data_IF_627169822558
#
_entry.id   IF_627169822558
#
_cell.length_a   1.000
_cell.length_b   1.000
_cell.length_c   1.000
_cell.angle_alpha   90.00
_cell.angle_beta   90.00
_cell.angle_gamma   90.00
#
_symmetry.space_group_name_H-M   'P 1'
#
loop_
_entity.id
_entity.type
_entity.pdbx_description
1 polymer ?
#
# COMPACT_ATOMS: atom_id res chain seq x y z
N UNK A 1 -27.00 -20.11 24.67
CA UNK A 1 -25.38 -19.53 24.32
C UNK A 1 -24.21 -20.93 23.79
N UNK A 2 -24.31 -21.09 22.55
CA UNK A 2 -23.92 -22.10 21.35
C UNK A 2 -22.82 -21.78 21.57
N UNK A 3 -21.70 -22.34 22.22
CA UNK A 3 -19.94 -22.25 22.39
C UNK A 3 -19.32 -23.03 20.69
N UNK A 4 -19.06 -22.35 19.94
CA UNK A 4 -18.34 -22.72 18.58
C UNK A 4 -16.61 -23.26 19.20
N UNK A 5 -16.55 -24.53 19.06
CA UNK A 5 -15.21 -25.55 19.07
C UNK A 5 -14.73 -25.27 17.79
N UNK A 6 -14.00 -24.40 18.07
CA UNK A 6 -12.71 -24.43 16.29
C UNK A 6 -11.70 -25.72 16.90
N UNK A 7 -11.80 -26.38 16.10
CA UNK A 7 -10.69 -27.66 15.18
C UNK A 7 -9.39 -27.17 15.01
N UNK A 8 -8.52 -26.23 15.71
CA UNK A 8 -7.24 -26.13 14.61
C UNK A 8 -6.45 -27.46 13.97
N UNK A 9 -6.66 -27.64 13.35
CA UNK A 9 -5.78 -28.61 12.73
C UNK A 9 -4.80 -27.51 11.59
N UNK A 10 -3.41 -28.41 12.76
CA UNK A 10 -2.07 -27.71 12.46
C UNK A 10 -1.58 -28.65 10.96
N UNK A 11 -2.21 -27.80 10.23
CA UNK A 11 -1.22 -28.24 8.81
C UNK A 11 0.41 -27.94 8.56
N UNK A 12 1.30 -28.83 8.76
CA UNK A 12 2.41 -28.44 8.46
C UNK A 12 2.59 -28.09 7.06
N UNK A 13 2.60 -26.86 7.08
CA UNK A 13 2.86 -26.14 5.01
C UNK A 13 4.56 -26.96 5.08
N UNK A 14 4.57 -27.82 4.48
CA UNK A 14 5.79 -28.57 3.77
C UNK A 14 6.68 -27.14 2.58
N UNK A 15 7.21 -26.15 3.28
CA UNK A 15 7.54 -24.99 2.47
C UNK A 15 8.22 -26.15 1.09
N UNK A 16 7.87 -25.51 -0.28
CA UNK A 16 9.03 -26.19 -1.21
C UNK A 16 10.31 -25.62 -0.88
N UNK A 17 11.15 -26.30 -1.65
CA UNK A 17 12.66 -25.67 -1.20
C UNK A 17 13.11 -24.63 -2.66
N UNK A 18 12.42 -24.41 -3.07
CA UNK A 18 12.66 -23.14 -3.74
C UNK A 18 12.82 -21.93 -3.34
N UNK A 19 14.00 -21.71 -2.87
CA UNK A 19 15.05 -20.66 -1.91
C UNK A 19 14.32 -19.16 -3.27
N UNK A 20 13.97 -18.82 -4.64
CA UNK A 20 13.66 -17.61 -5.22
C UNK A 20 12.55 -17.05 -4.70
N UNK A 21 11.61 -17.84 -3.84
CA UNK A 21 10.31 -17.24 -3.20
C UNK A 21 10.30 -16.81 -1.69
N UNK A 22 10.51 -16.07 -1.34
CA UNK A 22 10.98 -15.03 -0.54
C UNK A 22 10.33 -15.46 0.51
N UNK A 23 8.69 -15.73 0.43
CA UNK A 23 7.74 -15.95 1.10
C UNK A 23 6.90 -14.61 1.16
N UNK A 24 7.31 -13.60 0.73
CA UNK A 24 6.74 -12.18 0.38
C UNK A 24 6.22 -11.71 -0.55
N UNK A 25 4.64 -11.46 -0.86
CA UNK A 25 4.31 -11.46 -2.08
C UNK A 25 5.14 -9.54 -2.91
N UNK A 26 5.17 -10.03 -4.29
CA UNK A 26 5.80 -9.02 -4.92
C UNK A 26 5.35 -7.71 -4.20
N UNK A 27 4.10 -7.34 -3.98
CA UNK A 27 3.99 -5.80 -3.67
C UNK A 27 4.36 -5.62 -2.79
N UNK A 28 4.73 -6.48 -1.81
CA UNK A 28 5.36 -6.16 -0.30
C UNK A 28 7.03 -5.79 -0.59
N UNK A 29 7.32 -6.40 -1.75
CA UNK A 29 8.85 -6.40 -2.43
C UNK A 29 8.91 -5.18 -2.68
N UNK A 30 8.13 -4.53 -3.86
CA UNK A 30 7.77 -3.15 -3.88
C UNK A 30 7.49 -1.89 -2.97
N UNK A 31 6.99 -2.24 -2.45
CA UNK A 31 7.03 -1.36 -0.91
C UNK A 31 8.50 -1.24 -0.17
N UNK A 32 9.27 -1.91 0.35
CA UNK A 32 10.69 -2.11 0.30
C UNK A 32 11.00 -1.43 -0.16
N UNK A 33 11.41 -1.17 -1.30
CA UNK A 33 12.06 -0.12 -1.66
C UNK A 33 11.63 1.43 -1.55
N UNK A 34 10.15 1.50 -1.32
CA UNK A 34 10.13 2.66 -0.78
C UNK A 34 10.43 3.13 0.53
N UNK A 35 11.34 4.35 0.79
CA UNK A 35 12.01 4.64 2.08
C UNK A 35 10.82 5.48 2.54
N UNK A 36 10.19 5.13 3.47
CA UNK A 36 8.89 5.97 4.31
C UNK A 36 9.67 7.25 5.04
N UNK A 37 10.33 7.15 5.41
CA UNK A 37 11.13 8.51 5.98
C UNK A 37 10.89 9.56 5.01
N UNK A 38 12.03 9.13 4.00
CA UNK A 38 11.95 9.84 2.85
C UNK A 38 10.67 10.33 2.16
N UNK A 39 9.33 9.83 1.65
CA UNK A 39 8.43 9.84 1.23
C UNK A 39 7.84 11.16 2.38
N UNK A 40 7.11 10.40 3.79
CA UNK A 40 7.04 11.46 4.86
C UNK A 40 8.00 12.96 4.62
N UNK A 41 9.05 12.97 4.27
CA UNK A 41 9.69 14.57 4.40
C UNK A 41 9.80 15.15 2.89
N UNK A 42 9.31 14.54 1.62
CA UNK A 42 8.83 14.77 0.88
C UNK A 42 7.25 15.04 0.86
N UNK A 43 6.23 14.77 1.83
CA UNK A 43 5.23 15.11 1.73
C UNK A 43 4.59 16.35 2.43
N UNK A 44 5.86 16.41 3.24
CA UNK A 44 6.12 17.85 4.16
C UNK A 44 6.20 19.16 3.62
N UNK A 45 7.11 19.03 2.35
CA UNK A 45 7.98 20.13 1.86
C UNK A 45 6.37 20.45 1.05
N UNK A 46 6.02 19.49 0.33
CA UNK A 46 4.87 19.52 -0.52
C UNK A 46 3.64 19.94 0.28
N UNK A 47 3.51 19.79 1.21
CA UNK A 47 2.14 20.09 2.13
C UNK A 47 1.16 19.09 1.98
N UNK A 48 1.60 17.89 1.31
CA UNK A 48 0.26 17.14 0.63
C UNK A 48 -0.38 16.57 1.80
N UNK A 49 -0.12 16.39 3.18
CA UNK A 49 -0.57 15.63 3.92
C UNK A 49 -1.52 16.81 4.97
N UNK A 50 -1.50 18.21 4.57
CA UNK A 50 -2.17 19.01 5.10
C UNK A 50 -3.61 18.71 5.27
N UNK A 51 -3.83 18.66 6.31
CA UNK A 51 -5.80 18.50 7.00
C UNK A 51 -5.67 16.88 7.30
N UNK A 52 -4.96 16.32 6.96
CA UNK A 52 -4.68 14.91 6.52
C UNK A 52 -4.66 13.71 8.02
N UNK A 53 -5.90 13.23 8.73
CA UNK A 53 -5.84 12.57 9.90
C UNK A 53 -5.30 10.79 9.54
N UNK A 54 -5.76 10.38 8.70
CA UNK A 54 -5.66 8.90 8.98
C UNK A 54 -4.91 8.33 7.76
N UNK A 55 -4.87 9.14 6.29
CA UNK A 55 -4.96 8.67 5.32
C UNK A 55 -3.57 9.42 4.30
N UNK A 56 -2.59 9.41 4.76
CA UNK A 56 -1.47 10.08 4.46
C UNK A 56 -0.96 9.93 3.14
N UNK A 57 0.10 10.28 2.59
CA UNK A 57 0.78 10.55 1.15
C UNK A 57 1.48 9.14 0.95
N UNK A 58 1.96 8.82 1.69
CA UNK A 58 2.50 7.27 1.95
C UNK A 58 1.75 6.18 1.89
N UNK A 59 0.33 6.25 2.55
CA UNK A 59 -0.99 5.19 2.51
C UNK A 59 -1.41 5.47 0.42
N UNK A 60 -1.36 6.56 0.44
CA UNK A 60 -2.07 7.03 -0.94
C UNK A 60 -1.06 6.30 -1.99
N UNK A 61 -0.12 6.85 -2.07
CA UNK A 61 0.99 5.83 -2.71
C UNK A 61 0.94 4.55 -2.89
N UNK A 62 0.73 3.88 -2.01
CA UNK A 62 0.53 2.30 -1.75
C UNK A 62 -0.65 1.64 -2.48
N UNK A 63 -1.71 2.96 -2.04
CA UNK A 63 -3.09 2.55 -2.61
C UNK A 63 -3.16 2.81 -4.35
N UNK A 64 -2.22 3.68 -4.92
CA UNK A 64 -2.52 3.87 -6.38
C UNK A 64 -1.33 3.04 -6.97
N UNK A 65 -0.45 2.19 -6.40
CA UNK A 65 0.77 1.36 -7.27
C UNK A 65 -0.06 0.23 -7.06
N UNK A 66 -1.29 -0.04 -5.65
CA UNK A 66 -2.16 -1.31 -6.06
C UNK A 66 -3.29 -1.59 -7.02
N UNK A 67 -3.64 -0.37 -7.07
CA UNK A 67 -4.41 0.16 -8.32
C UNK A 67 -4.19 0.02 -9.77
N UNK A 68 -2.51 0.63 -10.10
CA UNK A 68 -2.14 0.18 -11.13
C UNK A 68 -2.05 -1.11 -11.22
N UNK A 69 -1.49 -1.59 -10.80
CA UNK A 69 -1.22 -3.35 -10.53
C UNK A 69 -1.89 -4.10 -10.71
N UNK A 70 -3.27 -3.64 -10.72
CA UNK A 70 -5.09 -4.28 -10.85
C UNK A 70 -5.27 -3.54 -12.20
N UNK A 71 -5.03 -2.66 -12.45
CA UNK A 71 -5.59 -2.75 -13.79
C UNK A 71 -6.59 -1.76 -13.09
N UNK A 72 -7.33 -0.79 -12.33
CA UNK A 72 -8.73 -0.40 -11.66
C UNK A 72 -8.74 0.99 -12.04
N UNK A 73 -9.91 0.87 -13.15
CA UNK A 73 -10.46 2.05 -13.97
C UNK A 73 -11.02 3.57 -12.97
N UNK A 74 -11.96 2.83 -12.09
CA UNK A 74 -12.62 3.49 -11.45
C UNK A 74 -12.12 3.14 -9.28
N UNK A 75 -12.64 4.67 -8.94
CA UNK A 75 -12.37 5.05 -7.76
C UNK A 75 -13.17 3.27 -7.30
N UNK A 76 -14.89 3.42 -7.47
CA UNK A 76 -15.52 2.03 -6.65
C UNK A 76 -14.69 0.49 -7.20
N UNK A 77 -13.99 0.37 -8.14
CA UNK A 77 -13.43 -1.08 -8.10
C UNK A 77 -12.10 -0.88 -7.59
N UNK A 78 -11.17 0.45 -7.39
CA UNK A 78 -10.17 0.00 -6.55
C UNK A 78 -10.76 -0.01 -5.23
N UNK A 79 -12.24 0.62 -4.37
CA UNK A 79 -12.07 0.70 -2.62
C UNK A 79 -12.90 -0.95 -2.79
N UNK A 80 -13.26 -1.62 -3.55
CA UNK A 80 -14.15 -2.94 -3.67
C UNK A 80 -12.42 -3.91 -4.02
N UNK A 81 -11.83 -3.49 -4.72
CA UNK A 81 -10.52 -4.50 -4.65
C UNK A 81 -9.90 -4.14 -3.42
N UNK A 82 -9.67 -3.55 -2.78
CA UNK A 82 -9.11 -2.50 -1.74
C UNK A 82 -9.55 -3.62 -0.41
N UNK A 83 -10.93 -3.48 -0.34
CA UNK A 83 -11.96 -4.22 0.59
C UNK A 83 -11.57 -5.56 0.74
N UNK A 84 -11.95 -6.37 -0.12
CA UNK A 84 -11.14 -7.71 -0.74
C UNK A 84 -9.78 -8.41 -0.54
N UNK A 85 -9.12 -7.53 -0.63
CA UNK A 85 -7.60 -8.06 0.12
C UNK A 85 -7.20 -6.86 1.58
N UNK A 86 -8.37 -6.21 2.01
CA UNK A 86 -7.69 -5.66 3.23
C UNK A 86 -7.08 -6.65 4.24
N UNK A 87 -7.36 -8.05 4.50
CA UNK A 87 -6.56 -8.74 5.29
C UNK A 87 -4.93 -8.63 4.74
N UNK A 88 -4.79 -8.85 3.12
CA UNK A 88 -3.28 -8.96 2.78
C UNK A 88 -2.58 -8.10 2.61
N UNK A 89 -3.02 -6.52 2.47
CA UNK A 89 -2.93 -5.19 2.62
C UNK A 89 -2.67 -4.53 4.42
N UNK A 90 -3.49 -5.05 5.16
CA UNK A 90 -2.89 -4.51 6.43
C UNK A 90 -1.82 -5.37 6.96
N UNK A 91 -0.76 -6.29 6.76
CA UNK A 91 -0.10 -6.56 7.06
C UNK A 91 1.28 -6.33 5.99
N UNK A 92 0.82 -5.14 4.92
CA UNK A 92 2.15 -4.53 4.17
C UNK A 92 1.77 -2.81 4.57
N UNK A 93 1.56 -2.50 5.25
CA UNK A 93 1.40 -1.14 6.30
C UNK A 93 0.21 -0.21 5.70
N UNK A 94 -1.00 -0.74 5.04
CA UNK A 94 -2.23 -0.50 4.92
C UNK A 94 -2.83 -0.71 6.12
N UNK A 95 -2.98 -0.52 7.43
CA UNK A 95 -3.84 -0.96 8.51
C UNK A 95 -5.44 -0.02 8.41
N UNK A 96 -5.55 1.15 7.40
CA UNK A 96 -6.77 1.80 6.85
C UNK A 96 -7.10 1.46 5.59
N UNK A 97 -8.30 1.01 5.22
CA UNK A 97 -8.95 0.79 4.20
C UNK A 97 -10.02 2.10 3.70
N UNK A 98 -9.48 3.05 3.15
CA UNK A 98 -10.14 4.80 2.71
C UNK A 98 -11.22 4.29 2.35
N UNK A 99 -12.56 5.08 2.70
CA UNK A 99 -13.56 5.36 2.25
C UNK A 99 -13.65 6.06 0.65
N UNK A 100 -14.52 5.63 -0.40
CA UNK A 100 -14.76 6.51 -1.62
C UNK A 100 -14.51 8.06 -1.74
N UNK A 101 -14.86 8.82 -0.56
CA UNK A 101 -14.79 10.21 -0.71
C UNK A 101 -13.74 10.59 -0.23
N UNK A 102 -12.93 10.17 0.99
CA UNK A 102 -11.84 10.25 1.23
C UNK A 102 -10.80 9.74 0.33
N UNK A 103 -11.03 8.61 -0.55
CA UNK A 103 -10.10 8.61 -1.86
C UNK A 103 -10.26 9.64 -2.86
N UNK A 104 -11.26 10.36 -3.09
CA UNK A 104 -11.74 11.13 -4.34
C UNK A 104 -11.17 12.60 -3.75
N UNK A 105 -11.23 12.92 -2.37
CA UNK A 105 -10.43 13.90 -1.71
C UNK A 105 -9.37 14.04 -1.71
N UNK A 106 -8.75 12.90 -1.47
CA UNK A 106 -6.90 12.88 -1.27
C UNK A 106 -6.56 12.81 -2.74
N UNK A 107 -7.78 12.16 -4.12
CA UNK A 107 -6.96 12.52 -5.38
C UNK A 107 -7.20 14.22 -5.99
N UNK A 108 -8.11 14.85 -5.32
CA UNK A 108 -8.08 16.30 -5.47
C UNK A 108 -7.32 17.32 -4.98
N UNK A 109 -7.12 17.00 -3.71
CA UNK A 109 -6.09 18.02 -2.92
C UNK A 109 -4.48 17.78 -3.36
N UNK A 110 -4.23 16.34 -3.57
CA UNK A 110 -3.02 16.00 -3.98
C UNK A 110 -2.50 16.72 -5.35
N UNK A 111 -1.41 17.06 -5.55
CA UNK A 111 -0.93 17.35 -6.39
C UNK A 111 0.19 16.52 -7.13
N UNK A 112 -0.42 16.40 -8.89
CA UNK A 112 0.56 15.05 -9.47
C UNK A 112 2.16 15.14 -8.92
N UNK A 113 3.22 16.33 -8.44
CA UNK A 113 3.94 16.88 -8.33
C UNK A 113 4.26 15.88 -6.72
N UNK A 114 3.90 15.84 -6.12
CA UNK A 114 4.34 14.82 -4.82
C UNK A 114 4.65 13.71 -4.83
N UNK A 115 3.90 12.60 -5.82
CA UNK A 115 3.82 11.39 -6.74
C UNK A 115 5.15 11.18 -7.81
N UNK A 116 5.71 12.70 -8.37
CA UNK A 116 7.18 12.67 -9.70
C UNK A 116 7.96 13.00 -8.07
N UNK A 117 8.02 13.71 -7.27
CA UNK A 117 9.49 13.83 -6.39
C UNK A 117 9.54 12.02 -5.87
N UNK A 118 8.83 11.92 -5.35
CA UNK A 118 8.85 10.19 -4.36
C UNK A 118 9.39 9.24 -6.19
N UNK A 119 8.74 9.69 -7.22
CA UNK A 119 9.35 8.83 -8.29
C UNK A 119 11.08 8.92 -8.14
N UNK A 120 11.23 10.33 -8.25
CA UNK A 120 12.93 10.81 -8.52
C UNK A 120 13.26 10.41 -7.34
N UNK A 121 13.14 10.91 -6.30
CA UNK A 121 14.13 9.99 -4.92
C UNK A 121 14.40 8.50 -5.73
N UNK A 122 13.27 7.26 -5.43
CA UNK A 122 13.62 5.99 -5.62
C UNK A 122 14.28 5.71 -7.34
N UNK A 123 14.30 7.06 -8.12
CA UNK A 123 14.93 6.56 -9.38
C UNK A 123 16.29 6.76 -9.38
N UNK A 124 16.57 7.97 -8.88
CA UNK A 124 17.77 8.36 -8.31
C UNK A 124 18.83 7.53 -7.23
N UNK A 125 18.10 6.99 -6.23
CA UNK A 125 18.69 5.42 -5.48
C UNK A 125 19.37 4.96 -6.02
N UNK A 126 18.24 4.40 -7.29
CA UNK A 126 18.87 2.85 -8.07
C UNK A 126 20.06 3.38 -8.87
N UNK A 127 20.70 4.78 -9.36
CA UNK A 127 21.67 4.78 -10.67
C UNK A 127 22.87 5.05 -9.63
N UNK A 128 22.67 4.77 -8.04
CA UNK A 128 24.06 5.07 -7.31
C UNK A 128 24.30 3.34 -7.10
N UNK A 129 23.58 2.78 -7.16
CA UNK A 129 24.01 1.18 -7.28
C UNK A 129 24.69 0.24 -8.49
#
# INVERSE_FOLDING_TARGET
MVKFVIHNKNKIITMNKNTNFNGQPLFGQLINYLNRQKINKIARECESDKYTKKFSTYKHLIVKMFVALNGYQSICEAIKGLLANAHKLSHLGLDYVARRSTFSDANKRRPGEVFDKIYMDVYYLTDKT
#
